data_IF_265349195581
#
_entry.id   IF_265349195581
#
_cell.length_a   1.000
_cell.length_b   1.000
_cell.length_c   1.000
_cell.angle_alpha   90.00
_cell.angle_beta   90.00
_cell.angle_gamma   90.00
#
_symmetry.space_group_name_H-M   'P 1'
#
loop_
_entity.id
_entity.type
_entity.pdbx_description
1 polymer ?
#
# COMPACT_ATOMS: atom_id res chain seq x y z
N UNK A 1 33.41 -31.62 27.83
CA UNK A 1 32.10 -30.97 27.77
C UNK A 1 30.90 -31.65 27.73
N UNK A 2 29.94 -31.64 28.12
CA UNK A 2 28.85 -32.63 27.96
C UNK A 2 26.96 -31.34 27.60
N UNK A 3 27.13 -31.07 26.43
CA UNK A 3 26.12 -29.81 26.39
C UNK A 3 24.89 -30.01 26.76
N UNK A 4 24.27 -29.72 27.34
CA UNK A 4 22.77 -29.87 28.38
C UNK A 4 22.04 -29.01 27.09
N UNK A 5 21.64 -29.87 26.34
CA UNK A 5 20.59 -29.01 25.33
C UNK A 5 19.35 -28.30 26.23
N UNK A 6 18.58 -27.88 26.66
CA UNK A 6 17.51 -27.86 27.59
C UNK A 6 16.38 -27.76 26.57
N UNK A 7 15.66 -28.90 27.01
CA UNK A 7 14.71 -29.57 25.99
C UNK A 7 13.81 -28.33 26.63
N UNK A 8 13.24 -27.60 27.44
CA UNK A 8 12.63 -26.93 28.00
C UNK A 8 12.57 -25.81 27.07
N UNK A 9 13.43 -25.03 26.49
CA UNK A 9 13.80 -24.20 25.90
C UNK A 9 13.25 -24.40 24.28
N UNK A 10 13.43 -25.86 23.94
CA UNK A 10 13.17 -26.06 22.29
C UNK A 10 11.16 -26.09 22.43
N UNK A 11 10.85 -27.08 23.56
CA UNK A 11 8.94 -26.75 23.91
C UNK A 11 8.47 -25.89 23.65
N UNK A 12 9.30 -24.31 24.53
CA UNK A 12 8.75 -23.14 24.42
C UNK A 12 9.11 -21.98 22.64
N UNK A 13 9.91 -22.79 22.52
CA UNK A 13 9.67 -21.56 20.90
C UNK A 13 8.79 -22.83 20.05
N UNK A 14 8.51 -24.01 20.35
CA UNK A 14 7.99 -24.43 19.60
C UNK A 14 6.28 -24.45 19.79
N UNK A 15 6.20 -23.96 21.05
CA UNK A 15 4.73 -23.53 21.53
C UNK A 15 4.48 -21.86 21.02
N UNK A 16 5.69 -21.22 21.15
CA UNK A 16 5.44 -19.67 20.67
C UNK A 16 5.23 -19.24 19.33
N UNK A 17 5.67 -20.59 18.44
CA UNK A 17 5.45 -20.88 16.92
C UNK A 17 4.43 -21.01 16.59
N UNK A 18 3.75 -22.15 17.04
CA UNK A 18 2.39 -22.41 17.12
C UNK A 18 1.62 -20.79 17.17
N UNK A 19 1.21 -20.84 18.06
CA UNK A 19 0.39 -19.27 18.66
C UNK A 19 0.62 -18.38 17.40
N UNK A 20 1.89 -18.35 17.34
CA UNK A 20 2.06 -17.01 16.48
C UNK A 20 1.98 -17.63 15.12
N UNK A 21 1.66 -18.64 14.69
CA UNK A 21 1.07 -19.03 13.10
C UNK A 21 -0.56 -19.38 13.23
N UNK A 22 -1.06 -19.46 14.48
CA UNK A 22 -2.46 -19.29 14.53
C UNK A 22 -3.03 -17.84 14.28
N UNK A 23 -2.22 -17.13 15.06
CA UNK A 23 -2.64 -15.59 15.28
C UNK A 23 -2.27 -15.29 13.50
N UNK A 24 -1.13 -15.27 13.29
CA UNK A 24 -0.81 -14.79 11.37
C UNK A 24 -1.85 -15.50 10.43
N UNK A 25 -2.55 -16.75 10.95
CA UNK A 25 -3.30 -17.47 9.73
C UNK A 25 -4.74 -16.56 10.04
N UNK A 26 -4.98 -16.42 11.35
CA UNK A 26 -6.03 -15.63 11.15
C UNK A 26 -6.25 -14.03 11.16
N UNK A 27 -4.82 -13.20 11.23
CA UNK A 27 -4.97 -11.94 10.99
C UNK A 27 -5.06 -11.77 9.25
N UNK A 28 -4.17 -12.73 9.03
CA UNK A 28 -4.15 -12.81 7.48
C UNK A 28 -5.40 -12.79 6.80
N UNK A 29 -6.41 -13.88 7.18
CA UNK A 29 -7.53 -14.40 6.49
C UNK A 29 -8.41 -13.22 6.59
N UNK A 30 -8.36 -12.37 8.15
CA UNK A 30 -8.93 -11.28 8.28
C UNK A 30 -8.99 -9.74 7.76
N UNK A 31 -7.64 -9.97 6.75
CA UNK A 31 -7.00 -8.52 6.06
C UNK A 31 -7.95 -9.04 4.64
N UNK A 32 -8.07 -10.27 4.18
CA UNK A 32 -7.95 -11.05 3.18
C UNK A 32 -9.42 -10.79 2.75
N UNK A 33 -10.11 -11.05 4.00
CA UNK A 33 -12.10 -10.28 4.15
C UNK A 33 -12.06 -9.24 4.09
N UNK A 34 -11.50 -8.47 4.85
CA UNK A 34 -12.15 -7.27 4.77
C UNK A 34 -11.43 -6.48 2.82
N UNK A 35 -10.43 -7.13 2.55
CA UNK A 35 -9.92 -6.30 1.30
C UNK A 35 -10.62 -6.81 -0.25
N UNK A 36 -11.68 -8.16 0.62
CA UNK A 36 -12.89 -8.46 -0.93
C UNK A 36 -14.03 -7.87 -0.41
N UNK A 37 -14.40 -7.84 0.56
CA UNK A 37 -15.55 -6.48 0.91
C UNK A 37 -15.46 -4.83 0.03
N UNK A 38 -14.25 -4.82 0.53
CA UNK A 38 -13.94 -3.55 -0.76
C UNK A 38 -13.57 -3.49 -2.28
N UNK A 39 -13.97 -4.67 -2.82
CA UNK A 39 -13.84 -4.57 -3.92
C UNK A 39 -11.97 -4.52 -4.63
N UNK A 40 -11.18 -5.35 -3.36
CA UNK A 40 -9.80 -5.22 -3.58
C UNK A 40 -9.58 -3.65 -4.02
N UNK A 41 -9.91 -2.46 -3.28
CA UNK A 41 -9.30 -1.31 -3.52
C UNK A 41 -8.66 -0.88 -1.78
N UNK A 42 -7.46 -1.15 -1.63
CA UNK A 42 -6.40 -1.06 -0.12
C UNK A 42 -7.02 0.60 -0.08
N UNK A 43 -7.04 1.49 -0.55
CA UNK A 43 -6.94 2.44 -0.33
C UNK A 43 -8.37 2.44 0.73
N UNK A 44 -9.50 2.15 0.05
CA UNK A 44 -11.11 1.86 0.69
C UNK A 44 -10.91 1.16 2.01
N UNK A 45 -10.17 0.27 2.51
CA UNK A 45 -9.92 -0.38 3.26
C UNK A 45 -9.34 0.35 4.38
N UNK A 46 -8.19 0.92 4.17
CA UNK A 46 -7.44 2.23 4.47
C UNK A 46 -8.40 3.46 5.04
N UNK A 47 -9.28 3.86 4.38
CA UNK A 47 -9.99 4.63 4.81
C UNK A 47 -11.08 4.80 5.27
N UNK A 48 -11.59 3.13 5.83
CA UNK A 48 -12.82 2.47 6.66
C UNK A 48 -12.10 2.76 8.19
N UNK A 49 -10.98 1.97 7.70
CA UNK A 49 -9.91 2.10 9.18
C UNK A 49 -9.75 3.32 9.79
N UNK A 50 -9.23 4.32 9.51
CA UNK A 50 -9.29 5.95 9.79
C UNK A 50 -10.52 6.65 9.82
N UNK A 51 -11.90 5.80 9.78
CA UNK A 51 -12.84 6.17 10.22
C UNK A 51 -13.40 5.54 11.30
N UNK A 52 -13.12 4.01 11.28
CA UNK A 52 -13.38 3.42 12.48
C UNK A 52 -12.88 3.65 13.77
N UNK A 53 -11.34 4.31 13.01
CA UNK A 53 -10.55 5.22 14.83
C UNK A 53 -11.04 6.46 14.85
N UNK A 54 -11.72 6.80 13.96
CA UNK A 54 -12.21 8.45 14.42
C UNK A 54 -10.95 9.64 13.99
N UNK A 55 -9.72 8.97 13.14
CA UNK A 55 -9.18 9.87 12.72
C UNK A 55 -9.45 10.42 11.00
N UNK A 56 -10.13 10.12 10.74
CA UNK A 56 -11.05 10.92 9.90
C UNK A 56 -12.37 11.00 9.78
N UNK A 57 -12.84 12.13 9.50
CA UNK A 57 -14.62 12.43 9.72
C UNK A 57 -15.48 11.66 8.62
N UNK A 58 -16.16 11.33 8.35
CA UNK A 58 -17.44 11.00 7.36
C UNK A 58 -17.46 11.89 6.30
N UNK A 59 -17.47 11.67 5.37
CA UNK A 59 -17.34 12.08 4.10
C UNK A 59 -18.98 13.07 3.78
N UNK A 60 -19.88 13.41 4.90
CA UNK A 60 -20.98 14.19 4.78
C UNK A 60 -21.52 15.16 3.45
N UNK A 61 -20.51 15.74 2.93
CA UNK A 61 -21.10 17.08 2.29
C UNK A 61 -20.25 16.81 0.51
N UNK A 62 -21.08 17.32 -0.43
CA UNK A 62 -20.82 17.30 -1.97
C UNK A 62 -19.61 18.24 -1.91
N UNK A 63 -18.99 19.35 -0.96
CA UNK A 63 -18.35 19.99 -0.91
C UNK A 63 -16.64 19.27 -0.78
N UNK A 64 -16.52 18.13 0.20
CA UNK A 64 -15.49 17.48 0.23
C UNK A 64 -15.19 16.21 -0.94
N UNK A 65 -16.24 15.92 -1.68
CA UNK A 65 -16.16 15.48 -2.57
C UNK A 65 -15.57 16.44 -3.98
N UNK A 66 -16.21 17.43 -4.01
CA UNK A 66 -15.74 18.63 -5.20
C UNK A 66 -13.71 18.91 -4.89
N UNK A 67 -13.65 19.04 -3.53
CA UNK A 67 -11.96 18.99 -2.90
C UNK A 67 -10.95 17.77 -3.33
N UNK A 68 -11.81 16.90 -3.05
CA UNK A 68 -11.28 15.96 -3.49
C UNK A 68 -10.36 15.41 -5.30
N UNK A 69 -11.77 15.80 -5.61
CA UNK A 69 -11.41 16.09 -7.19
C UNK A 69 -10.51 16.85 -7.59
N UNK A 70 -11.04 17.84 -7.05
CA UNK A 70 -9.73 19.48 -7.39
C UNK A 70 -8.53 19.28 -7.09
N UNK A 71 -8.28 18.11 -5.83
CA UNK A 71 -6.74 17.65 -5.41
C UNK A 71 -6.46 16.74 -6.05
N UNK A 72 -6.88 15.98 -7.06
CA UNK A 72 -7.01 15.02 -8.15
C UNK A 72 -6.31 15.39 -9.32
N UNK A 73 -7.11 16.86 -9.83
CA UNK A 73 -6.70 17.49 -10.91
C UNK A 73 -5.58 18.07 -10.93
N UNK A 74 -4.64 18.72 -9.66
CA UNK A 74 -3.43 19.16 -9.10
C UNK A 74 -1.94 17.99 -9.19
N UNK A 75 -2.43 16.93 -8.79
CA UNK A 75 -1.45 15.60 -8.98
C UNK A 75 -1.14 15.53 -10.28
N UNK A 76 -2.03 15.39 -11.29
CA UNK A 76 -2.07 15.09 -12.21
C UNK A 76 -1.44 16.29 -13.44
N UNK A 77 -1.69 17.37 -12.96
CA UNK A 77 -1.15 18.59 -13.83
C UNK A 77 0.55 18.36 -13.40
N UNK A 78 0.70 18.66 -11.95
CA UNK A 78 1.80 17.84 -11.76
C UNK A 78 3.25 16.78 -12.61
N UNK A 79 2.05 15.87 -12.81
CA UNK A 79 2.84 14.22 -13.15
C UNK A 79 2.64 14.75 -14.36
N UNK A 80 2.06 15.52 -15.47
CA UNK A 80 2.29 16.05 -16.46
C UNK A 80 3.11 16.89 -17.05
N UNK A 81 3.33 18.31 -15.88
CA UNK A 81 4.51 18.77 -16.08
C UNK A 81 6.08 18.07 -16.32
N UNK A 82 6.11 16.95 -15.48
CA UNK A 82 6.90 15.91 -15.16
C UNK A 82 7.24 15.20 -16.49
N UNK A 83 6.30 14.62 -16.45
CA UNK A 83 6.44 13.55 -17.38
C UNK A 83 6.74 14.61 -19.14
N UNK A 84 5.83 15.37 -19.41
CA UNK A 84 6.08 15.81 -21.03
C UNK A 84 7.22 16.46 -21.03
N UNK A 85 8.56 17.01 -20.30
CA UNK A 85 9.40 17.56 -20.79
C UNK A 85 10.41 15.77 -20.71
N UNK A 86 10.61 14.94 -19.74
CA UNK A 86 10.75 13.84 -20.15
C UNK A 86 10.60 12.90 -21.14
N UNK A 87 9.34 13.12 -21.68
CA UNK A 87 9.43 12.37 -22.88
C UNK A 87 9.85 13.23 -24.28
N UNK A 88 9.54 14.89 -24.43
CA UNK A 88 10.04 15.42 -25.05
C UNK A 88 11.19 15.31 -25.23
N UNK A 89 12.45 15.25 -23.60
CA UNK A 89 14.17 14.61 -24.22
C UNK A 89 14.46 13.04 -24.77
N UNK A 90 13.26 12.55 -24.37
CA UNK A 90 13.61 10.91 -25.01
C UNK A 90 13.53 11.15 -26.32
N UNK A 91 12.46 11.72 -27.00
CA UNK A 91 12.28 12.07 -28.47
C UNK A 91 13.16 12.41 -29.41
N UNK A 92 13.74 13.55 -28.71
CA UNK A 92 14.74 14.25 -29.07
C UNK A 92 16.43 13.87 -29.11
N UNK A 93 16.27 12.59 -27.78
CA UNK A 93 17.44 12.24 -28.34
C UNK A 93 17.73 10.87 -28.89
N UNK A 94 16.39 10.44 -29.60
CA UNK A 94 16.44 9.53 -30.73
C UNK A 94 17.10 10.54 -31.88
N UNK A 95 16.57 11.77 -32.26
CA UNK A 95 16.97 12.23 -33.54
C UNK A 95 18.30 12.28 -33.79
N UNK A 96 18.92 12.64 -32.51
CA UNK A 96 20.51 13.17 -32.79
C UNK A 96 21.33 12.34 -32.80
N UNK A 97 20.84 10.67 -32.94
CA UNK A 97 21.75 9.62 -33.66
C UNK A 97 21.11 9.28 -34.71
N UNK A 98 20.25 9.79 -35.54
CA UNK A 98 19.73 9.40 -36.94
C UNK A 98 20.37 10.35 -38.06
N UNK A 99 20.76 11.39 -37.27
CA UNK A 99 21.45 11.96 -38.34
C UNK A 99 23.18 11.92 -38.19
N UNK A 100 23.53 10.98 -38.76
CA UNK A 100 24.79 10.59 -39.01
C UNK A 100 24.57 9.63 -39.98
N UNK A 101 24.48 9.45 -41.19
CA UNK A 101 24.47 8.98 -42.96
C UNK A 101 24.88 9.69 -43.53
#
# INVERSE_FOLDING_TARGET
MKETTNKGTGVFFGIMAAIGGIIGIWAFATMMTGLASVNWQPTEMIRQFLVATGNLGEYETLVDYYTHIKGVEYLIAVSFFVAFPVFYKYLNAKEATVSTK
#
